data_IF_993992436317
#
_entry.id   IF_993992436317
#
_cell.length_a   1.000
_cell.length_b   1.000
_cell.length_c   1.000
_cell.angle_alpha   90.00
_cell.angle_beta   90.00
_cell.angle_gamma   90.00
#
_symmetry.space_group_name_H-M   'P 1'
#
loop_
_entity.id
_entity.type
_entity.pdbx_description
1 polymer ?
#
# COMPACT_ATOMS: atom_id res chain seq x y z
N UNK A 1 29.12 6.60 -4.37
CA UNK A 1 28.45 5.25 -3.70
C UNK A 1 27.48 4.76 -4.77
N UNK A 2 28.25 3.27 -4.86
CA UNK A 2 27.31 2.29 -5.16
C UNK A 2 26.21 1.73 -4.13
N UNK A 3 24.89 1.88 -4.95
CA UNK A 3 23.77 1.28 -4.41
C UNK A 3 23.87 -0.16 -5.02
N UNK A 4 23.86 -0.91 -4.13
CA UNK A 4 23.96 -2.27 -3.85
C UNK A 4 22.67 -2.79 -4.11
N UNK A 5 21.97 -3.13 -4.79
CA UNK A 5 20.91 -4.02 -5.07
C UNK A 5 20.97 -4.93 -4.04
N UNK A 6 20.45 -5.28 -2.75
CA UNK A 6 20.84 -6.38 -1.74
C UNK A 6 19.26 -6.94 -2.50
N UNK A 7 19.35 -8.17 -2.93
CA UNK A 7 18.68 -8.90 -3.66
C UNK A 7 18.02 -9.79 -2.31
N UNK A 8 17.06 -8.77 -1.21
CA UNK A 8 16.40 -9.75 0.12
C UNK A 8 14.81 -10.23 -0.02
N UNK A 9 14.39 -10.98 0.40
CA UNK A 9 13.31 -11.77 0.29
C UNK A 9 12.36 -10.45 0.73
N UNK A 10 13.04 -9.69 1.71
CA UNK A 10 12.05 -8.76 2.13
C UNK A 10 12.09 -7.61 1.61
N UNK A 11 12.59 -7.07 0.19
CA UNK A 11 12.81 -6.56 -0.78
C UNK A 11 11.50 -6.55 -1.63
N UNK A 12 11.21 -8.02 -1.86
CA UNK A 12 10.25 -8.64 -2.85
C UNK A 12 8.79 -8.15 -2.05
N UNK A 13 8.89 -8.62 -0.67
CA UNK A 13 7.56 -8.50 0.60
C UNK A 13 7.32 -6.60 0.38
N UNK A 14 8.17 -5.94 0.30
CA UNK A 14 8.11 -4.54 0.28
C UNK A 14 6.67 -3.91 -1.19
N UNK A 15 7.33 -4.29 -2.58
CA UNK A 15 6.87 -4.42 -3.29
C UNK A 15 6.12 -5.37 -3.59
N UNK A 16 5.76 -6.36 -3.12
CA UNK A 16 4.63 -7.02 -3.33
C UNK A 16 3.31 -5.67 -2.33
N UNK A 17 3.72 -5.44 -1.20
CA UNK A 17 2.65 -4.64 -0.61
C UNK A 17 2.12 -3.58 -1.28
N UNK A 18 3.20 -2.39 -2.20
CA UNK A 18 2.83 -1.78 -2.91
C UNK A 18 2.14 -2.31 -3.95
N UNK A 19 1.99 -2.91 -4.50
CA UNK A 19 1.29 -3.61 -5.88
C UNK A 19 0.15 -4.21 -5.19
N UNK A 20 0.18 -4.50 -4.22
CA UNK A 20 -1.58 -4.42 -3.18
C UNK A 20 -2.16 -3.42 -3.04
N UNK A 21 -1.87 -2.21 -2.70
CA UNK A 21 -2.19 -1.23 -2.47
C UNK A 21 -2.85 -0.62 -4.04
N UNK A 22 -1.88 -0.83 -4.87
CA UNK A 22 -2.39 -0.40 -6.15
C UNK A 22 -3.57 -1.18 -6.86
N UNK A 23 -3.61 -2.69 -6.57
CA UNK A 23 -4.74 -3.37 -7.05
C UNK A 23 -5.94 -2.63 -6.02
N UNK A 24 -5.44 -2.30 -4.79
CA UNK A 24 -6.80 -2.04 -3.82
C UNK A 24 -7.56 -0.41 -4.06
N UNK A 25 -6.82 0.51 -4.57
CA UNK A 25 -6.97 1.64 -4.69
C UNK A 25 -7.41 2.12 -6.42
N UNK A 26 -6.90 1.18 -7.24
CA UNK A 26 -6.82 1.16 -8.66
C UNK A 26 -6.25 2.47 -9.16
N UNK A 27 -4.69 2.96 -8.38
CA UNK A 27 -3.81 4.04 -8.51
C UNK A 27 -2.34 3.31 -9.03
N UNK A 28 -1.72 4.20 -9.19
CA UNK A 28 -0.24 3.88 -9.54
C UNK A 28 0.43 4.20 -8.37
N UNK A 29 0.90 3.64 -8.05
CA UNK A 29 2.22 3.45 -6.35
C UNK A 29 2.39 5.10 -6.68
N UNK A 30 3.09 5.83 -7.72
CA UNK A 30 3.20 7.01 -8.02
C UNK A 30 2.68 7.89 -9.38
N UNK A 31 1.93 8.73 -9.02
CA UNK A 31 0.84 9.67 -9.68
C UNK A 31 1.49 11.13 -9.60
N UNK A 32 1.79 11.08 -10.38
CA UNK A 32 2.46 13.08 -10.68
C UNK A 32 1.02 13.67 -10.75
N UNK A 33 0.18 13.25 -11.51
CA UNK A 33 -1.21 13.88 -11.55
C UNK A 33 -1.91 14.18 -10.31
N UNK A 34 -2.17 14.18 -9.07
CA UNK A 34 -2.25 13.71 -7.83
C UNK A 34 -1.73 15.17 -7.69
N UNK A 35 -2.14 16.36 -6.07
CA UNK A 35 -1.84 16.81 -5.32
C UNK A 35 -0.16 16.69 -4.56
N UNK A 36 0.40 16.92 -4.35
CA UNK A 36 1.87 16.81 -3.82
C UNK A 36 1.72 15.94 -2.69
N UNK A 37 0.48 15.47 -1.84
CA UNK A 37 0.27 15.11 -0.65
C UNK A 37 -0.20 13.17 -1.25
N UNK A 38 -0.16 13.29 -2.61
CA UNK A 38 -1.14 11.99 -3.17
C UNK A 38 -0.11 11.48 -4.02
N UNK A 39 1.06 12.04 -4.63
CA UNK A 39 1.98 11.87 -5.60
C UNK A 39 2.23 10.15 -5.20
N UNK A 40 2.60 10.25 -3.59
CA UNK A 40 3.26 8.41 -3.26
C UNK A 40 1.88 8.14 -2.67
N UNK A 41 1.40 7.06 -3.40
CA UNK A 41 0.56 5.80 -2.78
C UNK A 41 0.43 5.91 -1.43
N UNK A 42 1.50 4.97 -1.16
CA UNK A 42 1.98 4.75 0.38
C UNK A 42 1.55 5.53 1.40
N UNK A 43 1.97 6.85 0.92
CA UNK A 43 2.24 7.96 1.89
C UNK A 43 1.13 8.67 1.89
N UNK A 44 0.46 8.45 1.09
CA UNK A 44 -1.17 8.87 1.32
C UNK A 44 -1.90 7.69 2.03
N UNK A 45 -1.62 6.15 2.03
CA UNK A 45 -2.58 5.43 2.49
C UNK A 45 -2.10 5.23 3.91
N UNK A 46 -1.18 5.62 4.84
CA UNK A 46 -0.41 5.89 5.39
C UNK A 46 -1.02 7.23 6.43
N UNK A 47 -1.42 7.81 5.75
CA UNK A 47 -2.33 9.39 6.38
C UNK A 47 -3.84 8.77 6.60
N UNK A 48 -4.44 8.24 5.40
CA UNK A 48 -5.42 7.51 5.95
C UNK A 48 -5.47 6.51 6.90
N UNK A 49 -4.62 5.86 7.17
CA UNK A 49 -4.58 4.69 8.33
C UNK A 49 -4.52 5.86 9.54
N UNK A 50 -3.95 7.09 9.89
CA UNK A 50 -3.33 7.21 10.86
C UNK A 50 -4.96 8.17 11.18
N UNK A 51 -6.05 8.82 10.19
CA UNK A 51 -7.31 9.45 10.39
C UNK A 51 -8.35 7.70 10.43
N UNK A 52 -7.89 6.74 10.25
CA UNK A 52 -9.24 6.37 10.39
C UNK A 52 -10.06 5.93 9.27
N UNK A 53 -9.62 6.41 8.06
CA UNK A 53 -10.49 6.52 6.66
C UNK A 53 -9.65 5.79 5.60
N UNK A 54 -9.35 4.30 6.02
CA UNK A 54 -8.78 3.10 5.39
C UNK A 54 -9.62 2.94 4.17
N UNK A 55 -10.75 2.91 4.61
CA UNK A 55 -11.55 3.24 3.18
C UNK A 55 -11.88 3.92 2.22
N UNK A 56 -11.24 5.13 2.59
CA UNK A 56 -11.36 6.13 1.76
C UNK A 56 -9.89 6.04 0.15
N UNK A 57 -8.99 4.67 0.40
CA UNK A 57 -7.87 4.31 -0.30
C UNK A 57 -8.97 3.75 -1.23
N UNK A 58 -9.33 2.79 -0.92
CA UNK A 58 -10.58 1.87 -2.18
C UNK A 58 -11.02 2.69 -3.45
N UNK A 59 -10.39 1.90 -4.44
CA UNK A 59 -10.64 2.28 -5.65
C UNK A 59 -11.98 3.07 -6.29
N UNK A 60 -12.39 4.09 -6.39
CA UNK A 60 -13.97 4.45 -6.62
C UNK A 60 -14.44 4.06 -7.70
N UNK A 61 -14.01 3.69 -8.75
CA UNK A 61 -14.46 2.61 -9.92
C UNK A 61 -15.26 1.91 -9.35
N UNK A 62 -15.15 1.08 -8.49
CA UNK A 62 -15.31 -0.20 -8.29
C UNK A 62 -16.94 0.17 -7.40
N UNK A 63 -17.72 -0.67 -8.02
CA UNK A 63 -19.40 -0.40 -7.78
C UNK A 63 -19.12 -0.61 -5.66
N UNK A 64 -20.22 0.27 -5.42
CA UNK A 64 -20.40 0.56 -4.06
C UNK A 64 -21.33 -0.99 -3.62
N UNK A 65 -20.63 -2.08 -2.95
CA UNK A 65 -21.55 -3.56 -2.56
C UNK A 65 -20.66 -4.41 -3.50
N UNK A 66 -19.43 -3.95 -4.43
CA UNK A 66 -18.82 -5.09 -4.92
C UNK A 66 -17.78 -5.97 -4.52
N UNK A 67 -17.34 -5.18 -2.93
CA UNK A 67 -16.68 -6.08 -2.00
C UNK A 67 -16.86 -5.76 -0.42
N UNK A 68 -16.40 -6.23 0.21
CA UNK A 68 -16.77 -6.30 2.08
C UNK A 68 -15.77 -4.86 2.26
N UNK A 69 -16.16 -4.17 2.97
CA UNK A 69 -16.01 -3.40 3.79
C UNK A 69 -14.44 -3.86 4.88
N UNK A 70 -15.18 -5.16 5.28
CA UNK A 70 -14.14 -5.49 6.57
C UNK A 70 -12.43 -6.29 5.80
N UNK A 71 -13.29 -7.17 4.10
CA UNK A 71 -12.52 -7.69 3.75
C UNK A 71 -11.11 -6.51 2.96
N UNK A 72 -11.95 -5.21 2.37
CA UNK A 72 -11.11 -4.08 1.98
C UNK A 72 -10.28 -3.48 3.28
N UNK A 73 -10.52 -3.31 4.42
CA UNK A 73 -9.61 -2.63 5.41
C UNK A 73 -8.56 -4.11 5.68
N UNK A 74 -8.83 -5.08 5.78
CA UNK A 74 -7.49 -6.51 5.86
C UNK A 74 -6.77 -6.08 5.21
N UNK A 75 -7.33 -6.27 3.83
CA UNK A 75 -6.38 -5.93 2.68
C UNK A 75 -5.17 -4.98 2.47
N UNK A 76 -5.78 -4.05 3.11
CA UNK A 76 -4.87 -2.43 3.33
C UNK A 76 -3.88 -2.35 4.14
N UNK A 77 -4.49 -3.03 5.60
CA UNK A 77 -3.89 -3.24 6.68
C UNK A 77 -2.57 -4.22 6.53
N UNK A 78 -2.98 -5.13 5.61
CA UNK A 78 -1.69 -6.19 5.29
C UNK A 78 -0.84 -5.79 4.17
N UNK A 79 -1.00 -4.91 3.67
CA UNK A 79 -0.18 -4.11 2.59
C UNK A 79 0.55 -3.24 3.45
N UNK A 80 -0.49 -2.50 4.58
CA UNK A 80 0.42 -1.48 5.21
C UNK A 80 1.28 -2.33 5.98
N UNK A 81 1.59 -3.42 6.46
CA UNK A 81 2.74 -4.14 7.51
C UNK A 81 3.39 -5.04 6.70
N UNK A 82 2.96 -4.98 5.32
CA UNK A 82 4.13 -4.91 4.48
C UNK A 82 5.31 -4.26 3.69
N UNK A 83 4.32 -3.01 3.71
CA UNK A 83 5.24 -2.18 3.52
C UNK A 83 6.07 -1.39 4.35
N UNK A 84 5.81 -1.78 5.63
CA UNK A 84 6.56 -1.23 6.41
C UNK A 84 7.73 -0.63 6.18
N UNK A 85 8.59 0.18 6.90
CA UNK A 85 9.87 1.14 6.48
C UNK A 85 11.47 -0.12 7.03
N UNK A 86 10.81 -0.98 8.57
CA UNK A 86 11.60 -1.05 8.99
C UNK A 86 11.64 -2.64 8.62
N UNK A 87 12.48 -3.11 7.98
CA UNK A 87 12.40 -4.83 7.34
C UNK A 87 12.34 -5.80 8.39
N UNK A 88 12.61 -5.62 9.68
CA UNK A 88 12.99 -6.12 10.87
C UNK A 88 11.52 -6.73 11.31
N UNK A 89 10.40 -5.74 11.31
CA UNK A 89 9.40 -5.80 11.60
C UNK A 89 8.26 -5.93 10.18
N UNK A 90 8.91 -6.70 9.27
CA UNK A 90 8.23 -7.17 7.81
C UNK A 90 7.92 -8.65 8.00
N UNK A 91 6.62 -9.16 7.71
CA UNK A 91 6.73 -10.47 7.75
C UNK A 91 7.24 -11.47 6.56
N UNK A 92 7.92 -12.48 6.89
CA UNK A 92 8.59 -13.82 5.45
C UNK A 92 7.55 -13.99 5.24
N UNK A 93 7.52 -13.76 3.45
CA UNK A 93 6.69 -14.38 2.59
C UNK A 93 7.08 -15.91 3.48
N UNK A 94 6.24 -16.70 3.27
CA UNK A 94 6.40 -18.45 3.85
C UNK A 94 5.99 -19.22 2.46
#
# INVERSE_FOLDING_TARGET
RQTVASCHPKTDVFSFGVVVFEIASGRHAVDLFFSEDKIILLDWVRRLSDNRKLLDAGDSRLLKGSYDNSDMKRLIHLALLYSLNNPIHRPNMK
#
